data_IF_804185474327
#
_entry.id   IF_804185474327
#
_cell.length_a   1.000
_cell.length_b   1.000
_cell.length_c   1.000
_cell.angle_alpha   90.00
_cell.angle_beta   90.00
_cell.angle_gamma   90.00
#
_symmetry.space_group_name_H-M   'P 1'
#
loop_
_entity.id
_entity.type
_entity.pdbx_description
1 polymer ?
#
# COMPACT_ATOMS: atom_id res chain seq x y z
N UNK A 1 -4.17 -3.30 -13.08
CA UNK A 1 -4.92 -2.04 -11.77
C UNK A 1 -6.15 -1.45 -12.75
N UNK A 2 -7.13 -1.42 -12.17
CA UNK A 2 -8.18 -0.61 -13.22
C UNK A 2 -8.15 0.72 -12.67
N UNK A 3 -8.45 1.48 -13.67
CA UNK A 3 -8.61 3.36 -13.75
C UNK A 3 -9.16 3.96 -12.87
N UNK A 4 -10.18 3.84 -11.69
CA UNK A 4 -10.34 4.07 -10.40
C UNK A 4 -9.70 4.03 -9.45
N UNK A 5 -9.25 2.83 -9.56
CA UNK A 5 -8.06 2.33 -8.33
C UNK A 5 -7.01 2.93 -8.63
N UNK A 6 -6.87 3.20 -9.74
CA UNK A 6 -5.49 4.08 -9.79
C UNK A 6 -5.30 5.44 -9.76
N UNK A 7 -6.44 6.28 -9.60
CA UNK A 7 -7.03 7.44 -9.51
C UNK A 7 -7.03 7.63 -7.86
N UNK A 8 -7.57 6.75 -7.14
CA UNK A 8 -7.69 6.58 -5.82
C UNK A 8 -6.47 6.60 -5.11
N UNK A 9 -5.43 5.61 -5.52
CA UNK A 9 -4.02 5.05 -5.04
C UNK A 9 -3.35 6.17 -4.90
N UNK A 10 -3.27 7.43 -6.51
CA UNK A 10 -2.68 7.89 -6.60
C UNK A 10 -3.06 9.27 -5.98
N UNK A 11 -4.66 9.76 -5.29
CA UNK A 11 -4.80 10.89 -4.31
C UNK A 11 -4.24 10.80 -2.78
N UNK A 12 -4.24 9.55 -2.83
CA UNK A 12 -3.56 9.07 -1.14
C UNK A 12 -2.78 8.85 -1.01
N UNK A 13 -1.92 8.56 -2.32
CA UNK A 13 -0.36 8.80 -2.17
C UNK A 13 0.49 10.32 -2.19
N UNK A 14 -0.74 11.34 -2.79
CA UNK A 14 -0.28 12.60 -2.59
C UNK A 14 -0.72 13.80 -1.23
N UNK A 15 -1.70 13.11 -0.84
CA UNK A 15 -1.96 13.78 0.51
C UNK A 15 -0.93 12.89 1.66
N UNK A 16 -0.76 11.23 1.38
CA UNK A 16 0.48 11.39 2.49
C UNK A 16 2.28 11.84 2.43
N UNK A 17 2.32 11.84 0.90
CA UNK A 17 3.53 13.05 0.50
C UNK A 17 3.52 14.36 0.99
N UNK A 18 2.23 14.80 1.17
CA UNK A 18 1.87 15.94 2.19
C UNK A 18 2.23 15.97 3.51
N UNK A 19 1.85 15.05 3.95
CA UNK A 19 2.28 14.70 5.61
C UNK A 19 3.41 14.55 5.62
N UNK A 20 4.18 13.36 4.84
CA UNK A 20 5.33 13.81 5.28
C UNK A 20 6.18 14.36 5.22
N UNK A 21 6.47 15.66 4.63
CA UNK A 21 6.65 17.23 3.91
C UNK A 21 6.11 17.97 5.48
N UNK A 22 4.67 18.00 6.43
CA UNK A 22 4.34 18.01 7.87
C UNK A 22 5.59 17.71 8.68
N UNK A 23 5.93 16.42 8.75
CA UNK A 23 6.48 15.56 9.31
C UNK A 23 8.08 16.61 9.24
N UNK A 24 8.36 16.47 8.36
CA UNK A 24 9.86 17.25 8.14
C UNK A 24 10.04 18.28 8.68
N UNK A 25 8.81 19.47 9.04
CA UNK A 25 8.95 20.56 9.47
C UNK A 25 8.83 20.25 11.23
N UNK A 26 8.31 19.26 11.44
CA UNK A 26 7.90 19.20 12.59
C UNK A 26 9.16 18.97 13.57
N UNK A 27 10.18 18.10 12.71
CA UNK A 27 11.32 18.03 12.78
C UNK A 27 12.57 18.79 12.92
N UNK A 28 12.39 19.70 11.89
CA UNK A 28 12.71 21.07 11.75
C UNK A 28 12.81 21.89 12.76
N UNK A 29 11.24 22.30 13.06
CA UNK A 29 11.25 23.39 13.83
C UNK A 29 11.05 22.73 15.67
N UNK A 30 11.87 21.97 15.96
CA UNK A 30 12.10 20.47 17.55
C UNK A 30 11.07 20.75 17.99
N UNK A 31 9.68 20.08 17.37
CA UNK A 31 8.57 19.89 17.90
C UNK A 31 8.90 18.96 18.60
N UNK A 32 7.87 18.38 19.90
CA UNK A 32 8.14 17.10 21.08
C UNK A 32 8.15 16.24 20.04
N UNK A 33 8.91 15.24 20.51
CA UNK A 33 8.94 13.71 19.87
C UNK A 33 8.01 12.79 19.73
N UNK A 34 6.51 13.08 21.12
CA UNK A 34 5.46 12.19 20.94
C UNK A 34 4.66 12.39 19.99
N UNK A 35 4.71 13.91 19.07
CA UNK A 35 3.75 14.54 18.61
C UNK A 35 4.30 13.98 17.23
N UNK A 36 5.43 14.31 16.70
CA UNK A 36 6.04 13.68 15.41
C UNK A 36 5.47 12.02 15.56
N UNK A 37 6.39 11.41 16.54
CA UNK A 37 6.00 9.76 16.64
C UNK A 37 4.05 9.72 16.07
N UNK A 38 3.20 10.14 16.51
CA UNK A 38 2.01 10.17 16.26
C UNK A 38 1.71 10.78 15.02
N UNK A 39 2.51 11.40 13.94
CA UNK A 39 2.27 11.55 13.14
C UNK A 39 3.06 11.07 11.92
N UNK A 40 4.00 9.93 12.25
CA UNK A 40 4.74 8.77 11.49
C UNK A 40 3.87 7.83 11.83
N UNK A 41 3.10 7.22 12.84
CA UNK A 41 2.02 6.54 13.01
C UNK A 41 0.90 6.59 12.28
N UNK A 42 0.75 7.56 12.11
CA UNK A 42 -0.36 8.01 10.78
C UNK A 42 -0.48 8.20 9.70
N UNK A 43 0.84 8.49 9.28
CA UNK A 43 1.23 8.38 7.85
C UNK A 43 1.44 6.07 7.39
N UNK A 44 1.85 5.67 8.78
CA UNK A 44 2.12 3.93 8.58
C UNK A 44 0.61 3.70 7.75
N UNK A 45 -0.31 4.32 9.10
CA UNK A 45 -1.62 3.59 8.80
C UNK A 45 -2.65 4.14 7.91
N UNK A 46 -1.85 5.22 6.77
CA UNK A 46 -1.89 5.80 5.60
C UNK A 46 -1.75 4.97 4.53
N UNK A 47 -0.76 4.24 4.50
CA UNK A 47 0.45 3.35 3.89
C UNK A 47 -0.28 2.15 3.51
N UNK A 48 -1.07 1.10 4.85
CA UNK A 48 -1.50 0.15 4.94
C UNK A 48 -3.41 0.55 4.25
N UNK A 49 -3.30 1.88 3.86
CA UNK A 49 -4.70 1.68 3.66
C UNK A 49 -4.69 1.58 2.21
N UNK A 50 -3.35 2.21 1.82
CA UNK A 50 -2.87 2.34 0.21
C UNK A 50 -2.77 0.51 -0.29
N UNK A 51 -2.03 -0.23 0.43
CA UNK A 51 -1.62 -1.34 0.35
C UNK A 51 -3.03 -2.33 0.51
N UNK A 52 -3.75 -2.21 1.32
CA UNK A 52 -5.27 -2.90 1.21
C UNK A 52 -5.94 -2.47 -0.14
N UNK A 53 -5.77 -1.26 -0.68
CA UNK A 53 -6.28 -0.99 -1.84
C UNK A 53 -6.09 -1.33 -3.05
N UNK A 54 -4.62 -1.51 -3.00
CA UNK A 54 -3.67 -2.29 -4.22
C UNK A 54 -4.27 -3.74 -4.60
N UNK A 55 -4.00 -4.11 -3.03
CA UNK A 55 -4.23 -6.02 -2.89
C UNK A 55 -5.61 -6.05 -3.34
N UNK A 56 -6.79 -5.52 -2.78
CA UNK A 56 -8.06 -5.64 -3.28
C UNK A 56 -8.76 -5.48 -4.80
N UNK A 57 -7.58 -4.72 -5.56
CA UNK A 57 -7.73 -4.58 -6.81
C UNK A 57 -6.75 -6.03 -7.56
N UNK A 58 -5.76 -6.00 -7.11
CA UNK A 58 -5.35 -7.60 -7.57
C UNK A 58 -5.42 -8.45 -7.32
N UNK A 59 -6.64 -8.76 -6.44
CA UNK A 59 -7.60 -9.95 -6.08
C UNK A 59 -8.34 -9.61 -7.31
N UNK A 60 -8.91 -8.62 -7.07
CA UNK A 60 -10.47 -8.73 -8.43
C UNK A 60 -9.95 -8.46 -9.70
N UNK A 61 -8.61 -8.18 -10.34
CA UNK A 61 -7.99 -8.21 -11.55
C UNK A 61 -7.28 -9.25 -12.11
N UNK A 62 -5.59 -9.94 -11.49
CA UNK A 62 -5.12 -10.52 -11.81
C UNK A 62 -5.51 -11.74 -11.41
N UNK A 63 -5.67 -11.97 -9.85
CA UNK A 63 -6.05 -13.27 -9.48
C UNK A 63 -7.22 -14.16 -9.94
N UNK A 64 -8.46 -13.24 -10.22
CA UNK A 64 -9.83 -13.41 -10.65
C UNK A 64 -9.19 -13.78 -12.62
N UNK A 65 -8.53 -13.28 -13.00
CA UNK A 65 -8.29 -13.62 -14.39
C UNK A 65 -7.43 -14.75 -14.61
N UNK A 66 -6.48 -14.74 -13.49
CA UNK A 66 -5.36 -16.22 -13.57
C UNK A 66 -6.38 -17.53 -13.29
N UNK A 67 -7.22 -17.32 -12.35
CA UNK A 67 -7.82 -18.34 -11.80
C UNK A 67 -9.22 -18.67 -13.09
N UNK A 68 -9.98 -17.70 -13.85
CA UNK A 68 -10.03 -18.34 -14.67
C UNK A 68 -9.63 -18.63 -15.80
N UNK A 69 -7.83 -19.14 -15.78
CA UNK A 69 -7.35 -18.93 -17.16
C UNK A 69 -7.48 -21.04 -17.19
N UNK A 70 -6.88 -21.38 -18.32
CA UNK A 70 -6.80 -22.42 -18.25
C UNK A 70 -4.73 -22.71 -18.15
N UNK A 71 -4.29 -21.96 -17.90
CA UNK A 71 -2.83 -22.31 -17.77
C UNK A 71 -2.63 -21.89 -16.11
N UNK A 72 -2.15 -23.38 -16.22
CA UNK A 72 -1.86 -23.54 -14.72
C UNK A 72 -0.66 -22.71 -14.08
N UNK A 73 0.55 -22.62 -15.11
CA UNK A 73 1.85 -21.72 -14.53
C UNK A 73 1.16 -20.18 -14.11
N UNK A 74 0.47 -19.62 -14.97
CA UNK A 74 -0.34 -18.45 -14.97
C UNK A 74 -0.86 -18.11 -13.41
N UNK A 75 -1.51 -19.52 -13.19
CA UNK A 75 -2.11 -19.59 -11.98
C UNK A 75 -1.34 -19.46 -10.77
N UNK A 76 -0.14 -20.62 -10.81
CA UNK A 76 0.79 -20.61 -9.61
C UNK A 76 1.09 -19.17 -9.41
N UNK A 77 1.85 -18.76 -10.64
CA UNK A 77 2.74 -17.62 -10.46
C UNK A 77 1.94 -16.47 -9.92
N UNK A 78 1.03 -16.05 -9.92
CA UNK A 78 0.09 -15.14 -9.24
C UNK A 78 -0.05 -15.07 -8.24
N UNK A 79 -0.36 -16.43 -7.59
CA UNK A 79 -0.87 -17.21 -6.10
C UNK A 79 0.81 -16.85 -5.33
N UNK A 80 2.15 -17.32 -6.10
CA UNK A 80 3.09 -17.14 -5.59
C UNK A 80 3.50 -15.54 -4.99
N UNK A 81 3.24 -14.76 -6.30
CA UNK A 81 3.50 -13.36 -5.87
C UNK A 81 2.92 -12.83 -4.42
N UNK A 82 1.58 -13.41 -4.35
CA UNK A 82 0.72 -12.94 -2.95
C UNK A 82 1.32 -13.53 -1.64
N UNK A 83 2.13 -15.10 -1.74
CA UNK A 83 2.13 -15.31 -0.30
C UNK A 83 3.58 -14.66 -0.06
N UNK A 84 4.30 -14.37 -1.54
CA UNK A 84 5.66 -13.42 -1.19
C UNK A 84 5.33 -12.21 -0.64
N UNK A 85 4.10 -11.92 -0.89
CA UNK A 85 3.41 -10.28 -0.04
C UNK A 85 3.96 -10.20 0.97
N UNK A 86 2.72 -11.47 1.51
CA UNK A 86 2.48 -10.99 2.93
C UNK A 86 3.23 -11.96 3.53
N UNK A 87 4.29 -12.36 3.44
CA UNK A 87 5.60 -12.92 3.88
C UNK A 87 6.46 -11.63 3.89
N UNK A 88 6.57 -11.18 3.04
CA UNK A 88 7.50 -9.35 3.59
C UNK A 88 6.55 -8.42 4.18
N UNK A 89 5.52 -8.51 4.36
CA UNK A 89 4.59 -7.56 5.25
C UNK A 89 4.95 -8.25 7.19
N UNK A 90 4.92 -9.47 7.08
CA UNK A 90 5.11 -10.27 8.35
C UNK A 90 6.52 -9.83 8.94
N UNK A 91 7.26 -9.44 8.12
CA UNK A 91 8.53 -9.55 8.91
C UNK A 91 8.90 -8.15 9.14
N UNK A 92 8.01 -7.18 9.28
CA UNK A 92 8.18 -5.43 9.84
C UNK A 92 7.39 -5.60 11.07
#
# INVERSE_FOLDING_TARGET
MNAQTKEQVLSRLKSIEGHVRGIQRMVTDDNYCIDVISQVQAVQKALDRVNSLLLDNHLNSCVITAVRSDDSQERERVLGELLHVFETGSKL
#
